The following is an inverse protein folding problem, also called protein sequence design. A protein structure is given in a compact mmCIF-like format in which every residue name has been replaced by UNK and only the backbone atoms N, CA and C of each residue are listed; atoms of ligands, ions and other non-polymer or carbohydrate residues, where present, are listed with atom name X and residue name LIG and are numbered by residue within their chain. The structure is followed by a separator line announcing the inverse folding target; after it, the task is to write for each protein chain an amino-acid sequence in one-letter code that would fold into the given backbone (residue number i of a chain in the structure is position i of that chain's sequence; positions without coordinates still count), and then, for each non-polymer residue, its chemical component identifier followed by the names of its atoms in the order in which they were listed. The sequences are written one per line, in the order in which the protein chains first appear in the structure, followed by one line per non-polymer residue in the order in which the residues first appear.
data_IF_626021628000
#
_entry.id   IF_626021628000
#
_cell.length_a   1.000
_cell.length_b   1.000
_cell.length_c   1.000
_cell.angle_alpha   90.00
_cell.angle_beta   90.00
_cell.angle_gamma   90.00
#
_symmetry.space_group_name_H-M   'P 1'
#
loop_
_entity.id
_entity.type
_entity.pdbx_description
1 polymer ?
#
# COMPACT_ATOMS: atom_id res chain seq x y z
N UNK A 1 -11.18 18.59 30.68
CA UNK A 1 -11.17 17.27 29.18
C UNK A 1 -12.01 16.56 30.34
N UNK A 2 -13.45 16.20 29.71
CA UNK A 2 -14.73 15.34 30.27
C UNK A 2 -14.08 13.50 30.40
N UNK A 3 -14.85 13.30 31.31
CA UNK A 3 -14.86 11.80 31.31
C UNK A 3 -14.73 10.76 30.30
N UNK A 4 -15.85 11.33 29.07
CA UNK A 4 -16.25 11.16 27.76
C UNK A 4 -14.66 11.04 26.75
N UNK A 5 -14.15 12.49 26.71
CA UNK A 5 -13.14 12.38 26.38
C UNK A 5 -11.70 11.40 26.85
N UNK A 6 -11.45 11.00 27.98
CA UNK A 6 -10.42 10.73 28.37
C UNK A 6 -11.07 8.99 27.85
N UNK A 7 -12.24 8.68 28.21
CA UNK A 7 -12.58 7.32 27.69
C UNK A 7 -12.47 7.01 26.26
N UNK A 8 -12.77 7.88 25.60
CA UNK A 8 -12.42 7.38 23.90
C UNK A 8 -11.19 7.81 23.51
N UNK A 9 -10.13 8.67 24.47
CA UNK A 9 -8.87 8.40 23.93
C UNK A 9 -7.91 7.62 24.67
N UNK A 10 -8.68 6.73 25.67
CA UNK A 10 -8.26 5.12 26.62
C UNK A 10 -8.50 4.12 25.45
N UNK A 11 -9.55 4.14 24.67
CA UNK A 11 -10.01 3.05 23.71
C UNK A 11 -9.80 3.28 22.48
N UNK A 12 -9.01 4.16 21.74
CA UNK A 12 -8.78 4.76 20.89
C UNK A 12 -6.98 4.29 20.58
N UNK A 13 -6.30 4.22 22.11
CA UNK A 13 -5.36 3.34 22.13
C UNK A 13 -5.05 2.28 22.38
N UNK A 14 -6.33 1.73 22.83
CA UNK A 14 -6.36 0.19 23.06
C UNK A 14 -6.18 -0.30 21.39
N UNK A 15 -7.35 0.44 20.61
CA UNK A 15 -7.30 -0.20 18.99
C UNK A 15 -6.52 0.10 18.58
N UNK A 16 -5.38 1.02 18.75
CA UNK A 16 -4.38 1.38 17.90
C UNK A 16 -2.74 0.52 18.27
N UNK A 17 -3.16 -0.11 19.49
CA UNK A 17 -2.06 -1.44 19.97
C UNK A 17 -2.18 -2.12 19.66
N UNK A 18 -3.98 -2.50 19.69
CA UNK A 18 -4.42 -3.89 19.23
C UNK A 18 -3.86 -4.05 17.67
N UNK A 19 -4.45 -2.97 16.72
CA UNK A 19 -3.55 -3.19 15.81
C UNK A 19 -2.58 -3.24 15.09
N UNK A 20 -1.82 -2.65 16.40
CA UNK A 20 -0.28 -2.92 15.41
C UNK A 20 0.42 -4.01 15.80
N UNK A 21 -0.20 -4.68 17.88
CA UNK A 21 0.28 -6.08 17.04
C UNK A 21 -0.51 -7.22 16.66
N UNK A 22 -1.99 -7.02 16.07
CA UNK A 22 -2.04 -7.66 14.55
C UNK A 22 -1.30 -7.36 13.65
N UNK A 23 -0.92 -5.94 13.09
CA UNK A 23 -0.05 -5.97 11.59
C UNK A 23 1.60 -6.31 12.44
N UNK A 24 1.56 -5.94 13.51
CA UNK A 24 3.42 -6.81 13.86
C UNK A 24 3.18 -8.54 13.39
N UNK A 25 2.11 -9.11 14.17
CA UNK A 25 1.80 -10.61 13.98
C UNK A 25 1.69 -10.85 12.65
N UNK A 26 1.33 -10.13 11.65
CA UNK A 26 1.06 -10.56 10.00
C UNK A 26 2.35 -10.10 9.58
N UNK A 27 3.00 -9.40 9.59
CA UNK A 27 4.52 -9.30 9.14
C UNK A 27 5.20 -10.42 9.62
N UNK A 28 5.58 -11.02 10.75
CA UNK A 28 6.44 -12.24 11.09
C UNK A 28 6.25 -13.10 10.63
N UNK A 29 4.56 -13.44 10.29
CA UNK A 29 3.89 -14.86 9.08
C UNK A 29 4.49 -14.41 8.04
N UNK A 30 4.63 -13.10 7.18
CA UNK A 30 4.67 -13.13 5.65
C UNK A 30 5.83 -13.32 5.72
N UNK A 31 6.85 -12.47 6.51
CA UNK A 31 8.31 -13.09 6.29
C UNK A 31 9.30 -14.33 6.17
N UNK A 32 8.46 -15.14 6.62
CA UNK A 32 8.56 -16.52 7.14
C UNK A 32 8.29 -17.46 5.84
N UNK A 33 6.95 -16.60 5.30
CA UNK A 33 6.79 -17.50 3.37
C UNK A 33 7.83 -17.63 2.17
N UNK A 34 7.49 -18.54 1.87
CA UNK A 34 8.12 -18.21 0.14
C UNK A 34 7.63 -16.91 -0.53
N UNK A 35 8.68 -16.28 -1.57
CA UNK A 35 8.03 -14.78 -2.17
C UNK A 35 6.79 -15.38 -3.40
N UNK A 36 6.09 -16.79 -3.76
CA UNK A 36 5.02 -17.03 -4.14
C UNK A 36 3.63 -17.34 -3.29
N UNK A 37 4.37 -17.51 -1.91
CA UNK A 37 3.02 -17.28 -1.39
C UNK A 37 3.04 -16.13 0.03
N UNK A 38 3.58 -15.05 -0.41
CA UNK A 38 3.73 -13.98 0.34
C UNK A 38 2.47 -12.70 0.20
N UNK A 39 1.91 -12.51 0.50
CA UNK A 39 0.45 -11.43 0.87
C UNK A 39 1.86 -10.42 0.11
N UNK A 40 1.19 -9.97 -1.20
CA UNK A 40 2.10 -8.85 -2.13
C UNK A 40 0.73 -7.49 -2.15
N UNK A 41 0.11 -7.33 -1.07
CA UNK A 41 -0.97 -6.41 -1.38
C UNK A 41 -0.59 -5.32 -0.01
N UNK A 42 -0.78 -4.18 0.00
CA UNK A 42 -0.72 -2.40 0.83
C UNK A 42 -2.41 -2.62 0.95
N UNK A 43 -2.86 -2.39 2.03
CA UNK A 43 -3.82 -2.49 2.51
C UNK A 43 -4.28 -1.07 3.43
N UNK A 44 -3.61 -0.48 3.68
CA UNK A 44 -3.52 0.55 4.10
C UNK A 44 -2.53 1.48 3.57
N UNK A 45 -2.69 3.33 4.05
CA UNK A 45 -1.36 4.19 3.82
C UNK A 45 -0.01 3.79 4.54
N UNK A 46 0.85 3.20 3.62
CA UNK A 46 2.41 2.65 4.41
C UNK A 46 3.41 4.13 3.74
N UNK A 47 3.96 4.50 4.58
CA UNK A 47 5.24 5.27 5.01
C UNK A 47 6.60 4.14 4.76
N UNK A 48 7.39 4.41 3.55
CA UNK A 48 8.37 4.05 3.57
C UNK A 48 9.54 4.60 3.91
N UNK A 49 10.68 4.18 4.56
CA UNK A 49 11.99 4.73 4.68
C UNK A 49 12.99 3.81 4.08
N UNK A 50 13.49 4.30 2.81
CA UNK A 50 14.54 3.78 1.81
C UNK A 50 15.79 4.26 2.13
N UNK A 51 16.87 3.14 2.98
CA UNK A 51 17.89 3.32 3.03
C UNK A 51 18.95 3.42 1.70
N UNK A 52 19.69 4.31 1.65
CA UNK A 52 20.31 4.42 0.66
C UNK A 52 21.35 2.93 -0.44
N UNK A 53 21.90 2.97 1.28
CA UNK A 53 23.10 1.97 1.26
C UNK A 53 22.48 0.79 0.80
N UNK A 54 21.05 0.36 0.79
CA UNK A 54 20.87 -1.38 0.12
C UNK A 54 20.89 -0.96 -1.12
N UNK A 55 21.54 -1.12 -1.80
CA UNK A 55 21.07 -1.30 -3.36
C UNK A 55 19.91 -1.75 -3.96
N UNK A 56 18.86 -1.13 -3.59
CA UNK A 56 17.85 -1.10 -4.33
C UNK A 56 16.92 -0.45 -4.69
N UNK A 57 16.50 -0.74 -5.90
CA UNK A 57 15.24 -0.52 -6.60
C UNK A 57 14.06 -0.24 -6.67
N UNK A 58 13.26 0.96 -6.11
CA UNK A 58 12.25 1.10 -6.45
C UNK A 58 11.38 1.59 -7.62
N UNK A 59 10.52 1.08 -8.23
CA UNK A 59 9.63 1.91 -9.29
C UNK A 59 7.96 0.92 -9.10
N UNK A 60 7.31 2.32 -9.28
CA UNK A 60 5.81 2.27 -9.80
C UNK A 60 5.53 1.76 -10.72
N UNK A 61 4.53 0.97 -11.33
CA UNK A 61 4.18 0.66 -12.63
C UNK A 61 2.97 0.49 -12.79
N UNK A 62 2.16 0.52 -13.90
CA UNK A 62 1.05 -0.13 -14.65
C UNK A 62 0.84 -1.77 -14.75
N UNK A 63 0.50 -2.47 -14.29
CA UNK A 63 0.49 -3.19 -14.18
C UNK A 63 -0.61 -4.13 -15.61
N UNK A 64 -1.30 -5.06 -15.33
CA UNK A 64 -2.17 -5.59 -16.39
C UNK A 64 -3.84 -4.77 -16.42
N UNK A 65 -4.39 -4.60 -17.32
CA UNK A 65 -5.56 -3.98 -18.26
C UNK A 65 -6.37 -5.08 -17.28
N UNK A 66 -7.28 -4.85 -16.55
CA UNK A 66 -8.30 -5.35 -15.85
C UNK A 66 -9.67 -4.80 -16.83
N UNK A 67 -10.65 -5.28 -17.47
CA UNK A 67 -11.94 -4.72 -17.72
C UNK A 67 -12.84 -4.90 -16.99
N UNK A 68 -13.33 -3.91 -16.80
CA UNK A 68 -14.09 -2.92 -15.83
C UNK A 68 -15.61 -3.13 -16.80
N UNK A 69 -16.49 -3.93 -15.87
CA UNK A 69 -18.26 -3.51 -16.17
C UNK A 69 -18.83 -2.25 -15.82
N UNK A 70 -19.66 -1.58 -17.23
CA UNK A 70 -20.37 -0.72 -16.89
C UNK A 70 -20.98 -0.41 -15.52
N UNK A 71 -21.06 0.80 -15.03
CA UNK A 71 -21.54 1.51 -14.43
C UNK A 71 -20.93 0.41 -12.36
N UNK A 72 -19.96 -0.04 -12.41
CA UNK A 72 -19.14 -0.11 -11.43
C UNK A 72 -18.70 0.60 -10.67
N UNK A 73 -18.09 1.89 -11.55
CA UNK A 73 -17.79 2.96 -10.65
C UNK A 73 -18.84 3.99 -10.59
N UNK A 74 -19.97 4.78 -9.57
CA UNK A 74 -20.17 5.77 -10.11
C UNK A 74 -20.40 6.88 -11.17
N UNK A 75 -19.04 7.54 -11.26
CA UNK A 75 -18.76 8.21 -12.64
C UNK A 75 -17.80 7.65 -13.49
N UNK A 76 -17.90 6.23 -13.75
CA UNK A 76 -17.69 5.45 -14.92
C UNK A 76 -18.74 4.72 -15.92
N UNK A 77 -20.19 5.18 -16.54
CA UNK A 77 -20.62 4.53 -16.48
C UNK A 77 -20.84 3.61 -17.73
N UNK A 78 -19.97 3.74 -18.48
CA UNK A 78 -19.85 2.66 -19.29
C UNK A 78 -18.46 1.66 -19.50
N UNK A 79 -17.91 1.40 -18.45
CA UNK A 79 -16.93 0.59 -18.00
C UNK A 79 -15.67 0.80 -18.68
N UNK A 80 -14.56 0.00 -18.92
CA UNK A 80 -13.83 0.35 -19.27
C UNK A 80 -12.69 -0.62 -18.62
N UNK A 81 -11.54 -0.41 -19.80
CA UNK A 81 -9.59 -0.83 -18.94
C UNK A 81 -9.29 -0.29 -17.97
N UNK A 82 -8.88 -0.68 -16.81
CA UNK A 82 -8.05 -0.02 -15.53
C UNK A 82 -7.16 -0.87 -15.75
N UNK A 83 -5.92 0.07 -15.31
CA UNK A 83 -4.58 -0.71 -15.13
C UNK A 83 -4.28 -1.12 -13.81
N UNK A 84 -4.15 -2.36 -12.89
CA UNK A 84 -3.13 -2.54 -11.97
C UNK A 84 -2.42 -1.14 -12.02
N UNK A 85 -2.15 -1.04 -10.47
CA UNK A 85 -0.80 -0.47 -9.88
C UNK A 85 0.14 -1.42 -9.18
N UNK A 86 1.31 -1.22 -9.83
CA UNK A 86 2.34 -2.42 -8.93
C UNK A 86 3.41 -1.87 -8.48
N UNK A 87 3.63 -2.25 -7.42
CA UNK A 87 5.41 -1.62 -7.03
C UNK A 87 6.05 -3.07 -6.89
N UNK A 88 7.08 -2.66 -7.42
CA UNK A 88 8.14 -3.64 -7.86
C UNK A 88 9.49 -2.91 -6.75
N UNK A 89 10.13 -4.30 -6.36
CA UNK A 89 11.56 -3.65 -5.46
C UNK A 89 12.70 -4.65 -6.36
N UNK A 90 13.63 -4.46 -6.67
CA UNK A 90 14.79 -5.26 -7.04
C UNK A 90 15.73 -5.01 -6.43
N UNK A 91 16.62 -5.67 -5.87
CA UNK A 91 17.98 -5.58 -5.31
C UNK A 91 18.69 -7.10 -5.73
N UNK A 92 19.67 -6.58 -6.15
CA UNK A 92 20.92 -7.97 -6.55
C UNK A 92 20.79 -8.61 -7.41
N UNK A 93 19.59 -8.24 -8.31
CA UNK A 93 18.78 -8.92 -9.61
C UNK A 93 17.86 -9.64 -8.95
N UNK A 94 17.37 -9.57 -7.89
CA UNK A 94 15.77 -10.23 -7.81
C UNK A 94 14.51 -9.50 -7.84
N UNK A 95 14.24 -9.62 -8.33
CA UNK A 95 12.18 -8.90 -8.46
C UNK A 95 11.57 -9.27 -7.56
N UNK A 96 11.46 -8.89 -6.74
CA UNK A 96 9.77 -8.53 -5.94
C UNK A 96 8.58 -7.70 -6.75
N UNK A 97 7.28 -8.69 -6.61
CA UNK A 97 6.14 -7.61 -7.20
C UNK A 97 4.75 -7.68 -6.25
N UNK A 98 4.42 -6.35 -5.80
CA UNK A 98 3.64 -6.46 -4.82
C UNK A 98 2.16 -5.08 -5.71
N UNK A 99 1.41 -6.03 -5.88
CA UNK A 99 -0.09 -5.02 -5.58
C UNK A 99 -0.13 -3.91 -5.33
N UNK A 100 -0.50 -2.43 -5.19
CA UNK A 100 -0.99 -1.98 -4.39
C UNK A 100 -2.31 -1.80 -3.59
N UNK A 101 -3.59 -2.46 -4.27
CA UNK A 101 -4.62 -2.59 -3.79
C UNK A 101 -5.39 -4.17 -3.34
N UNK A 102 -6.03 -4.22 -2.57
CA UNK A 102 -6.97 -5.26 -1.94
C UNK A 102 -7.79 -6.09 -2.80
N UNK A 103 -7.87 -7.35 -3.16
CA UNK A 103 -8.19 -8.02 -3.72
C UNK A 103 -9.90 -7.92 -3.51
N UNK A 104 -10.16 -7.64 -2.11
CA UNK A 104 -11.59 -7.54 -1.78
C UNK A 104 -12.43 -7.01 -2.67
N UNK A 105 -12.35 -6.69 -4.01
CA UNK A 105 -13.05 -6.17 -5.42
C UNK A 105 -12.54 -6.60 -6.68
N UNK A 106 -12.96 -7.58 -7.37
CA UNK A 106 -12.76 -7.98 -8.78
C UNK A 106 -12.12 -7.04 -9.69
N UNK A 107 -11.76 -5.68 -9.11
CA UNK A 107 -11.46 -4.79 -9.96
C UNK A 107 -10.31 -3.22 -9.39
N UNK A 108 -9.91 -2.99 -9.78
CA UNK A 108 -8.72 -1.96 -9.31
C UNK A 108 -9.55 -0.59 -8.57
N UNK A 109 -9.28 -0.42 -7.48
CA UNK A 109 -9.54 0.96 -6.68
C UNK A 109 -9.30 1.92 -7.76
N UNK A 110 -10.50 2.71 -7.78
CA UNK A 110 -10.52 4.10 -8.80
C UNK A 110 -9.54 5.13 -7.97
N UNK A 111 -8.52 5.23 -8.49
CA UNK A 111 -7.49 6.47 -8.60
C UNK A 111 -7.91 7.80 -9.28
N UNK A 112 -8.32 9.34 -8.77
CA UNK A 112 -8.66 9.98 -10.28
C UNK A 112 -7.43 10.51 -10.33
N UNK A 113 -6.62 10.98 -9.03
CA UNK A 113 -5.57 11.59 -9.12
C UNK A 113 -4.48 10.68 -8.28
N UNK A 114 -3.09 10.32 -8.84
CA UNK A 114 -2.01 9.66 -8.57
C UNK A 114 -1.29 11.13 -8.04
N UNK A 115 -1.02 11.01 -7.09
CA UNK A 115 -0.01 11.95 -6.26
C UNK A 115 1.66 11.22 -5.79
N UNK A 116 2.34 11.48 -6.56
CA UNK A 116 3.63 10.94 -6.22
C UNK A 116 4.67 12.35 -6.04
N UNK A 117 5.21 11.82 -4.77
CA UNK A 117 6.21 13.05 -4.42
C UNK A 117 7.11 12.72 -3.27
N UNK A 118 8.75 13.18 -3.56
CA UNK A 118 9.81 12.68 -2.92
C UNK A 118 9.37 13.84 -1.72
N UNK A 119 8.61 13.67 -0.44
CA UNK A 119 9.02 14.37 0.72
C UNK A 119 10.18 14.74 1.18
N UNK A 120 10.98 14.23 1.24
CA UNK A 120 12.39 14.49 1.51
C UNK A 120 13.29 13.17 1.11
N UNK A 121 14.21 13.89 0.38
CA UNK A 121 15.90 13.20 0.52
C UNK A 121 16.95 13.76 0.99
N UNK A 122 17.53 12.59 1.29
CA UNK A 122 18.84 12.96 1.81
C UNK A 122 20.39 12.01 1.29
N UNK A 123 21.26 11.93 2.06
CA UNK A 123 22.02 10.93 2.18
C UNK A 123 22.64 9.40 1.78
N UNK A 124 21.54 9.39 3.51
CA UNK A 124 21.00 8.15 4.14
C UNK A 124 19.96 7.50 3.70
N UNK A 125 18.93 8.49 3.32
CA UNK A 125 17.70 7.96 2.87
C UNK A 125 16.63 8.71 1.52
N UNK A 126 16.04 8.00 1.29
CA UNK A 126 14.33 8.76 0.52
C UNK A 126 12.86 8.70 1.25
N UNK A 127 12.73 9.64 1.54
CA UNK A 127 11.40 9.60 2.08
C UNK A 127 9.74 9.89 1.18
N UNK A 128 9.20 9.07 0.15
CA UNK A 128 8.43 9.16 -0.95
C UNK A 128 6.77 9.17 -0.12
N UNK A 129 6.20 9.98 -0.95
CA UNK A 129 4.72 9.33 -0.75
C UNK A 129 4.10 9.26 -1.95
N UNK A 130 3.41 8.40 -2.30
CA UNK A 130 1.94 7.80 -3.00
C UNK A 130 0.89 7.53 -2.71
N UNK A 131 0.25 8.93 -2.57
CA UNK A 131 -0.94 8.93 -2.46
C UNK A 131 -2.45 8.80 -3.60
N UNK A 132 -3.21 8.67 -3.39
CA UNK A 132 -4.91 8.62 -4.33
C UNK A 132 -5.79 9.32 -3.84
N UNK A 133 -6.11 10.47 -4.71
CA UNK A 133 -7.50 10.96 -4.15
C UNK A 133 -8.56 11.23 -5.32
#
# INVERSE_FOLDING_TARGET
MTFSEIFSRQEQQRVDEEYRGDYRNYKNKQNNLPDSQRSKVFSSNEYWLVNKEQDLWLGLFDGKNIKVPANYYKDIPNGGYHQQRILRVKRKGKISQFLLQRETNNYPSKCLSVINNIVFDSSLYTYFYSGCT
#
